data_IF_535299840561
#
_entry.id   IF_535299840561
#
_cell.length_a   1.000
_cell.length_b   1.000
_cell.length_c   1.000
_cell.angle_alpha   90.00
_cell.angle_beta   90.00
_cell.angle_gamma   90.00
#
_symmetry.space_group_name_H-M   'P 1'
#
loop_
_entity.id
_entity.type
_entity.pdbx_description
1 polymer ?
#
# COMPACT_ATOMS: atom_id res chain seq x y z
N UNK A 1 28.50 4.37 -29.64
CA UNK A 1 27.68 4.25 -29.87
C UNK A 1 26.52 3.10 -28.92
N UNK A 2 26.28 3.12 -27.73
CA UNK A 2 26.25 2.15 -26.23
C UNK A 2 24.64 2.78 -25.57
N UNK A 3 23.57 2.72 -26.67
CA UNK A 3 22.66 2.69 -25.67
C UNK A 3 21.94 1.98 -24.40
N UNK A 4 22.81 2.26 -23.55
CA UNK A 4 22.70 1.28 -22.03
C UNK A 4 20.99 1.88 -21.70
N UNK A 5 20.30 0.57 -21.99
CA UNK A 5 19.03 0.79 -21.40
C UNK A 5 18.72 0.55 -20.40
N UNK A 6 18.45 1.98 -19.31
CA UNK A 6 18.31 1.90 -18.10
C UNK A 6 17.32 1.33 -17.90
N UNK A 7 16.85 0.13 -16.73
CA UNK A 7 16.50 -0.61 -16.13
C UNK A 7 15.19 0.78 -15.54
N UNK A 8 14.35 1.38 -16.41
CA UNK A 8 13.44 2.10 -15.46
C UNK A 8 12.65 1.82 -14.48
N UNK A 9 12.99 0.43 -14.09
CA UNK A 9 12.52 0.00 -12.27
C UNK A 9 13.44 -0.44 -11.75
N UNK A 10 14.10 0.77 -10.96
CA UNK A 10 14.84 0.53 -9.58
C UNK A 10 14.91 -0.50 -8.81
N UNK A 11 15.72 -1.52 -8.28
CA UNK A 11 15.57 -2.69 -7.83
C UNK A 11 16.14 -1.91 -6.66
N UNK A 12 15.39 -2.00 -5.37
CA UNK A 12 15.54 -1.65 -3.86
C UNK A 12 16.69 -2.52 -3.80
N UNK A 13 18.06 -1.96 -3.38
CA UNK A 13 19.36 -2.28 -3.07
C UNK A 13 19.56 -2.68 -1.54
N UNK A 14 18.68 -2.78 -0.71
CA UNK A 14 18.47 -3.01 0.81
C UNK A 14 17.17 -3.46 1.33
N UNK A 15 16.84 -4.87 1.46
CA UNK A 15 15.48 -4.78 2.07
C UNK A 15 15.18 -3.78 3.30
N UNK A 16 16.33 -3.22 4.33
CA UNK A 16 16.32 -2.22 5.33
C UNK A 16 15.31 -1.00 4.63
N UNK A 17 16.43 -0.82 3.47
CA UNK A 17 15.90 0.56 2.75
C UNK A 17 14.37 0.72 2.36
N UNK A 18 13.78 -0.85 1.51
CA UNK A 18 12.43 -0.39 1.71
C UNK A 18 11.88 -0.66 2.61
N UNK A 19 11.42 -1.39 3.86
CA UNK A 19 10.78 -1.12 5.06
C UNK A 19 10.65 -0.03 5.41
N UNK A 20 12.32 0.59 5.83
CA UNK A 20 12.20 1.91 6.20
C UNK A 20 11.58 3.74 5.30
N UNK A 21 11.55 3.19 4.10
CA UNK A 21 10.71 4.14 3.20
C UNK A 21 9.17 4.01 3.39
N UNK A 22 8.58 2.18 3.20
CA UNK A 22 7.35 2.03 3.12
C UNK A 22 6.70 2.58 4.37
N UNK A 23 7.58 2.11 5.80
CA UNK A 23 7.17 2.94 7.25
C UNK A 23 7.20 4.26 7.18
N UNK A 24 7.82 4.73 6.90
CA UNK A 24 7.74 6.30 6.60
C UNK A 24 6.38 6.92 5.62
N UNK A 25 6.72 6.42 5.01
CA UNK A 25 5.29 6.56 3.79
C UNK A 25 3.64 5.90 4.73
N UNK A 26 3.68 5.08 5.49
CA UNK A 26 2.66 4.41 6.05
C UNK A 26 2.89 6.03 7.54
N UNK A 27 3.21 6.43 8.24
CA UNK A 27 3.00 6.84 9.10
C UNK A 27 3.16 8.26 8.95
N UNK A 28 2.10 9.20 9.22
CA UNK A 28 1.39 10.30 9.02
C UNK A 28 1.03 10.86 10.25
N UNK A 29 0.95 12.58 10.08
CA UNK A 29 -0.01 13.13 11.16
C UNK A 29 -1.15 12.91 12.03
N UNK A 30 -2.02 12.05 10.86
CA UNK A 30 -2.58 11.21 11.65
C UNK A 30 -2.63 10.27 12.40
N UNK A 31 -1.65 9.56 12.67
CA UNK A 31 -1.03 8.85 13.64
C UNK A 31 -0.42 9.57 14.92
N UNK A 32 0.03 10.84 14.83
CA UNK A 32 0.40 10.76 15.84
C UNK A 32 -0.81 12.02 17.08
N UNK A 33 -2.26 12.37 15.68
CA UNK A 33 -2.86 13.67 16.62
C UNK A 33 -3.85 13.18 16.89
N UNK A 34 -4.54 12.09 15.88
CA UNK A 34 -5.60 11.47 15.76
C UNK A 34 -5.88 9.98 16.61
N UNK A 35 -5.30 9.59 16.17
CA UNK A 35 -5.20 8.47 16.93
C UNK A 35 -4.65 8.63 18.38
N UNK A 36 -4.35 9.21 19.53
CA UNK A 36 -4.18 9.17 20.59
C UNK A 36 -5.78 9.98 21.41
N UNK A 37 -6.05 10.88 20.41
CA UNK A 37 -7.33 11.57 20.01
C UNK A 37 -8.62 10.57 20.10
N UNK A 38 -8.69 9.85 19.12
CA UNK A 38 -10.14 8.71 18.91
C UNK A 38 -9.83 7.63 20.18
N UNK A 39 -8.15 7.47 20.82
CA UNK A 39 -8.57 6.40 21.91
C UNK A 39 -8.55 6.97 23.18
N UNK A 40 -8.63 8.16 23.61
CA UNK A 40 -8.82 8.60 24.95
C UNK A 40 -10.39 8.54 24.77
N UNK A 41 -10.94 9.12 24.08
CA UNK A 41 -12.60 9.17 23.48
C UNK A 41 -13.27 8.42 23.43
N UNK A 42 -12.56 7.06 23.00
CA UNK A 42 -13.15 5.44 22.61
C UNK A 42 -12.66 4.69 23.81
N UNK A 43 -12.52 5.20 24.74
CA UNK A 43 -12.36 3.63 26.14
C UNK A 43 -10.84 3.55 26.51
N UNK A 44 -9.75 4.36 25.47
CA UNK A 44 -8.42 4.33 25.92
C UNK A 44 -7.84 3.18 25.95
N UNK A 45 -7.42 2.05 26.92
CA UNK A 45 -6.97 0.93 26.60
C UNK A 45 -7.43 -0.42 25.76
N UNK A 46 -8.77 -0.13 25.83
CA UNK A 46 -9.62 -1.35 25.42
C UNK A 46 -10.02 -1.41 23.58
N UNK A 47 -9.89 0.54 23.49
CA UNK A 47 -9.87 0.65 22.17
C UNK A 47 -8.50 0.08 21.12
N UNK A 48 -7.17 0.69 21.98
CA UNK A 48 -5.88 -0.12 21.25
C UNK A 48 -5.94 -2.08 21.20
N UNK A 49 -6.27 -2.17 22.26
CA UNK A 49 -6.67 -3.87 22.33
C UNK A 49 -7.09 -4.10 20.83
N UNK A 50 -8.46 -3.49 20.80
CA UNK A 50 -9.14 -4.20 19.36
C UNK A 50 -8.66 -3.56 18.08
N UNK A 51 -7.99 -2.30 17.89
CA UNK A 51 -7.16 -1.72 16.96
C UNK A 51 -5.96 -2.95 16.79
N UNK A 52 -5.37 -3.18 17.68
CA UNK A 52 -4.11 -4.07 17.02
C UNK A 52 -4.44 -5.41 16.65
N UNK A 53 -5.80 -6.02 17.15
CA UNK A 53 -6.40 -7.41 17.00
C UNK A 53 -6.97 -6.94 15.19
N UNK A 54 -7.40 -5.51 14.99
CA UNK A 54 -8.08 -5.31 13.79
C UNK A 54 -6.78 -5.35 12.47
N UNK A 55 -5.50 -4.99 13.37
CA UNK A 55 -4.57 -4.24 12.62
C UNK A 55 -3.88 -6.05 12.11
N UNK A 56 -3.66 -6.71 13.11
CA UNK A 56 -3.17 -8.33 12.90
C UNK A 56 -4.13 -8.80 11.93
N UNK A 57 -5.41 -8.67 11.61
CA UNK A 57 -6.24 -9.78 11.24
C UNK A 57 -6.47 -9.19 9.54
N UNK A 58 -6.63 -7.83 9.77
CA UNK A 58 -6.74 -7.27 8.23
C UNK A 58 -6.13 -6.23 7.70
N UNK A 59 -5.42 -5.56 8.62
CA UNK A 59 -3.92 -4.52 8.18
C UNK A 59 -2.70 -5.57 7.33
N UNK A 60 -2.16 -6.73 8.41
CA UNK A 60 -0.86 -7.09 7.53
C UNK A 60 -1.45 -8.06 6.29
N UNK A 61 -3.14 -8.66 6.55
CA UNK A 61 -2.99 -9.62 5.42
C UNK A 61 -3.05 -8.76 4.02
N UNK A 62 -3.95 -7.58 4.28
CA UNK A 62 -3.78 -6.84 2.91
C UNK A 62 -2.70 -6.00 2.60
N UNK A 63 -1.47 -5.64 3.29
CA UNK A 63 0.12 -4.85 3.43
C UNK A 63 0.04 -6.47 2.35
N UNK A 64 0.28 -7.56 2.72
CA UNK A 64 0.98 -8.51 2.09
C UNK A 64 0.68 -8.60 1.00
N UNK A 65 -0.86 -8.77 0.66
CA UNK A 65 -1.23 -8.70 -0.93
C UNK A 65 -1.22 -7.85 -1.29
N UNK A 66 -0.88 -6.68 -1.19
CA UNK A 66 -0.40 -5.46 -1.82
C UNK A 66 0.99 -4.94 -2.04
N UNK A 67 2.02 -5.75 -1.33
CA UNK A 67 3.13 -5.85 -1.67
C UNK A 67 3.35 -7.33 -2.55
N UNK A 68 3.02 -8.53 -1.99
CA UNK A 68 3.09 -9.49 -3.26
C UNK A 68 2.49 -9.40 -4.65
N UNK A 69 1.52 -8.30 -5.33
CA UNK A 69 0.60 -7.70 -6.33
C UNK A 69 1.92 -7.02 -7.23
N UNK A 70 2.36 -5.86 -6.27
CA UNK A 70 3.75 -5.37 -6.89
C UNK A 70 4.65 -5.55 -6.86
N UNK A 71 4.98 -6.14 -6.72
CA UNK A 71 6.41 -7.66 -6.92
C UNK A 71 5.95 -8.52 -8.19
N UNK A 72 5.16 -9.39 -7.69
CA UNK A 72 4.85 -9.94 -9.32
C UNK A 72 4.78 -9.17 -10.65
N UNK A 73 3.57 -7.99 -10.48
CA UNK A 73 3.64 -6.94 -11.44
C UNK A 73 4.61 -6.18 -11.74
N UNK A 74 5.36 -5.69 -11.59
CA UNK A 74 6.40 -4.99 -11.69
C UNK A 74 6.21 -3.53 -12.61
N UNK A 75 4.98 -3.46 -12.62
CA UNK A 75 4.60 -2.22 -13.81
C UNK A 75 3.32 -1.58 -12.74
N UNK A 76 3.03 -0.51 -13.46
CA UNK A 76 1.75 0.65 -12.94
C UNK A 76 0.55 -0.44 -11.96
N UNK A 77 0.31 0.46 -10.86
CA UNK A 77 -0.89 -0.07 -10.09
C UNK A 77 -1.68 -1.06 -11.16
N UNK A 78 -2.45 -0.08 -12.04
CA UNK A 78 -3.29 -0.32 -13.28
C UNK A 78 -2.71 -1.41 -14.38
N UNK A 79 -1.57 -1.60 -14.89
CA UNK A 79 -1.49 -2.29 -15.37
C UNK A 79 -0.80 -3.68 -15.08
N UNK A 80 -0.34 -3.80 -13.49
CA UNK A 80 -0.37 -4.61 -13.06
C UNK A 80 -1.51 -5.33 -12.40
N UNK A 81 -2.80 -4.23 -11.54
CA UNK A 81 -3.86 -5.45 -11.88
C UNK A 81 -4.38 -6.36 -13.05
N UNK A 82 -4.28 -5.01 -14.18
CA UNK A 82 -4.47 -6.02 -15.68
C UNK A 82 -4.01 -7.22 -16.12
N UNK A 83 -2.59 -7.16 -15.45
CA UNK A 83 -1.89 -8.73 -16.45
C UNK A 83 -1.88 -9.39 -15.31
N UNK A 84 -2.37 -9.12 -13.74
CA UNK A 84 -2.25 -10.25 -13.15
C UNK A 84 -4.13 -10.89 -12.87
N UNK A 85 -4.98 -10.42 -12.76
CA UNK A 85 -6.56 -10.47 -13.03
C UNK A 85 -6.86 -11.40 -14.27
N UNK A 86 -5.90 -11.05 -15.52
CA UNK A 86 -4.87 -11.84 -16.67
C UNK A 86 -5.19 -13.37 -16.56
N UNK A 87 -3.55 -13.24 -15.85
CA UNK A 87 -3.15 -14.66 -15.00
C UNK A 87 -3.69 -15.40 -14.44
N UNK A 88 -4.31 -14.63 -13.16
CA UNK A 88 -5.55 -15.23 -12.73
C UNK A 88 -6.66 -15.89 -13.01
N UNK A 89 -7.53 -15.58 -14.33
CA UNK A 89 -8.25 -15.99 -15.11
C UNK A 89 -9.94 -15.01 -13.92
N UNK A 90 -9.25 -14.23 -13.62
CA UNK A 90 -10.18 -13.27 -12.96
C UNK A 90 -10.94 -12.21 -13.72
N UNK A 91 -11.91 -11.66 -13.22
CA UNK A 91 -12.26 -10.48 -13.78
C UNK A 91 -11.98 -9.47 -14.31
N UNK A 92 -12.30 -8.33 -15.57
CA UNK A 92 -11.24 -7.22 -15.53
C UNK A 92 -11.69 -5.89 -15.08
N UNK A 93 -12.70 -6.72 -14.22
CA UNK A 93 -13.01 -5.09 -13.04
C UNK A 93 -12.06 -5.01 -11.98
N UNK A 94 -11.05 -6.04 -11.38
CA UNK A 94 -9.90 -5.75 -11.23
C UNK A 94 -9.00 -4.67 -11.18
N UNK A 95 -9.16 -4.12 -12.44
CA UNK A 95 -8.91 -3.30 -13.04
C UNK A 95 -9.51 -1.72 -12.16
N UNK A 96 -10.24 -1.31 -12.02
CA UNK A 96 -10.88 -0.36 -11.16
C UNK A 96 -10.21 -0.24 -9.79
N UNK A 97 -9.83 -1.47 -9.13
CA UNK A 97 -9.26 -1.18 -7.80
C UNK A 97 -7.81 -0.54 -7.95
N UNK A 98 -7.27 -0.57 -9.07
CA UNK A 98 -6.05 0.56 -9.95
C UNK A 98 -6.36 1.73 -9.55
N UNK A 99 -7.62 2.14 -10.42
CA UNK A 99 -7.93 3.44 -10.77
C UNK A 99 -8.11 3.75 -9.16
N UNK A 100 -9.01 3.15 -8.42
CA UNK A 100 -9.54 3.73 -7.21
C UNK A 100 -8.31 4.33 -6.55
N UNK A 101 -7.03 3.19 -6.43
CA UNK A 101 -6.14 3.89 -5.53
C UNK A 101 -5.54 4.91 -6.36
N UNK A 102 -5.19 5.10 -7.47
CA UNK A 102 -4.71 6.77 -8.13
C UNK A 102 -5.28 7.60 -8.20
N UNK A 103 -7.04 7.77 -8.11
CA UNK A 103 -8.00 8.58 -7.88
C UNK A 103 -7.66 9.10 -6.19
N UNK A 104 -7.70 8.32 -5.59
CA UNK A 104 -7.83 8.51 -3.73
C UNK A 104 -6.35 9.26 -3.37
N UNK A 105 -5.21 8.94 -4.28
CA UNK A 105 -4.26 9.82 -3.66
C UNK A 105 -3.87 11.05 -4.59
N UNK A 106 -4.77 11.45 -5.83
CA UNK A 106 -4.79 12.43 -6.49
C UNK A 106 -5.72 13.27 -5.87
N UNK A 107 -6.95 12.76 -5.07
CA UNK A 107 -7.69 13.46 -4.09
C UNK A 107 -7.09 14.05 -2.84
N UNK A 108 -6.31 12.88 -2.00
CA UNK A 108 -5.10 13.43 -0.99
C UNK A 108 -4.82 14.64 -1.32
N UNK A 109 -3.98 14.48 -2.50
CA UNK A 109 -3.11 15.81 -2.57
C UNK A 109 -3.95 17.25 -2.98
N UNK A 110 -5.18 16.84 -3.51
CA UNK A 110 -5.69 18.16 -3.86
C UNK A 110 -6.53 18.82 -2.67
N UNK A 111 -5.98 18.64 -1.36
CA UNK A 111 -6.24 19.57 -0.51
C UNK A 111 -5.09 19.22 0.71
#
# INVERSE_FOLDING_TARGET
>A
MAEQSEAVHGTWSNRWVFILAATGSAVGLGNIWKFPYITGENGGGAFVLLYLVCIVLVGIPIMMGEVLIGRRGKLSPMESMRTLAKEAGASRLWQLVGWMGALAGFLILSY
#
